data_IF_044074786179
#
_entry.id   IF_044074786179
#
_cell.length_a   1.000
_cell.length_b   1.000
_cell.length_c   1.000
_cell.angle_alpha   90.00
_cell.angle_beta   90.00
_cell.angle_gamma   90.00
#
_symmetry.space_group_name_H-M   'P 1'
#
loop_
_entity.id
_entity.type
_entity.pdbx_description
1 polymer ?
#
# COMPACT_ATOMS: atom_id res chain seq x y z
N UNK A 1 17.13 39.40 -6.87
CA UNK A 1 15.88 38.49 -6.62
C UNK A 1 16.55 37.30 -5.23
N UNK A 2 15.72 37.80 -4.16
CA UNK A 2 16.02 37.49 -2.72
C UNK A 2 15.75 35.94 -2.86
N UNK A 3 17.11 34.78 -2.31
CA UNK A 3 17.02 33.43 -2.41
C UNK A 3 15.61 33.05 -1.34
N UNK A 4 15.07 33.95 -0.51
CA UNK A 4 13.18 33.48 -0.04
C UNK A 4 12.61 33.14 -0.84
N UNK A 5 12.73 33.97 -2.02
CA UNK A 5 11.39 33.65 -2.98
C UNK A 5 11.71 32.61 -4.01
N UNK A 6 12.38 31.90 -4.34
CA UNK A 6 13.40 30.62 -5.42
C UNK A 6 12.78 29.35 -4.31
N UNK A 7 13.01 29.49 -3.02
CA UNK A 7 12.46 28.49 -1.87
C UNK A 7 10.78 28.38 -1.98
N UNK A 8 10.02 29.59 -2.07
CA UNK A 8 8.30 29.27 -2.13
C UNK A 8 8.34 28.68 -3.42
N UNK A 9 8.82 28.55 -4.51
CA UNK A 9 8.13 28.04 -5.69
C UNK A 9 8.87 26.15 -5.86
N UNK A 10 9.35 25.89 -4.97
CA UNK A 10 9.44 24.69 -4.83
C UNK A 10 9.01 23.64 -3.74
N UNK A 11 8.38 22.37 -4.38
CA UNK A 11 7.92 21.34 -3.35
C UNK A 11 8.53 21.70 -2.06
N UNK A 12 8.09 21.18 -0.81
CA UNK A 12 8.67 20.76 0.36
C UNK A 12 10.29 19.80 0.32
N UNK A 13 9.64 18.72 -0.41
CA UNK A 13 10.95 17.38 -0.88
C UNK A 13 11.65 17.88 -2.13
N UNK A 14 12.18 18.98 -2.36
CA UNK A 14 12.84 19.47 -3.11
C UNK A 14 13.75 20.60 -2.49
N UNK A 15 13.48 21.22 -1.29
CA UNK A 15 14.26 21.94 -0.14
C UNK A 15 15.33 21.31 0.21
N UNK A 16 16.26 21.70 -0.01
CA UNK A 16 17.30 21.04 0.40
C UNK A 16 17.65 21.03 2.23
N UNK A 17 17.05 22.11 2.90
CA UNK A 17 16.50 21.88 4.43
C UNK A 17 15.73 21.05 4.92
N UNK A 18 15.35 19.75 4.02
CA UNK A 18 14.68 18.79 4.80
C UNK A 18 15.72 17.57 4.89
N UNK A 19 16.90 17.68 4.66
CA UNK A 19 18.30 16.73 5.00
C UNK A 19 18.78 16.96 6.12
N UNK A 20 19.46 16.33 7.31
CA UNK A 20 19.77 16.37 7.93
C UNK A 20 21.69 17.37 7.53
N UNK A 21 21.90 18.02 8.40
CA UNK A 21 23.36 18.79 8.54
C UNK A 21 24.15 17.51 8.40
N UNK A 22 25.24 18.14 7.54
CA UNK A 22 26.54 17.02 7.63
C UNK A 22 26.79 16.65 9.15
N UNK A 23 27.54 15.94 9.49
CA UNK A 23 28.06 15.24 10.54
C UNK A 23 29.43 16.22 10.69
N UNK A 24 29.42 16.61 12.31
CA UNK A 24 30.84 16.88 12.45
C UNK A 24 32.36 15.91 12.36
N UNK A 25 33.31 15.68 11.49
CA UNK A 25 34.27 15.07 10.74
C UNK A 25 34.16 14.61 9.80
N UNK A 26 35.10 14.42 8.67
CA UNK A 26 35.23 13.95 7.23
C UNK A 26 34.59 14.30 6.53
N UNK A 27 35.06 14.62 5.37
CA UNK A 27 34.80 15.50 4.05
C UNK A 27 34.11 14.66 3.28
N UNK A 28 33.80 12.84 3.43
CA UNK A 28 32.94 12.42 2.59
C UNK A 28 32.22 11.32 4.21
N UNK A 29 31.02 11.26 4.03
CA UNK A 29 30.35 10.00 4.11
C UNK A 29 28.89 9.51 4.27
N UNK A 30 28.39 8.47 4.89
CA UNK A 30 26.76 7.83 4.93
C UNK A 30 26.65 8.06 5.80
N UNK A 31 24.81 8.38 5.72
CA UNK A 31 23.96 8.27 6.69
C UNK A 31 22.96 7.50 7.07
N UNK A 32 23.47 5.82 7.81
CA UNK A 32 22.77 4.97 7.90
C UNK A 32 21.93 5.11 8.87
N UNK A 33 20.63 5.46 8.25
CA UNK A 33 19.28 5.50 9.20
C UNK A 33 19.68 7.13 10.12
N UNK A 34 18.53 7.75 11.33
CA UNK A 34 18.90 8.70 11.71
C UNK A 34 20.22 8.92 12.87
N UNK A 35 20.72 8.51 12.96
CA UNK A 35 22.04 8.02 13.72
C UNK A 35 23.14 7.63 13.41
N UNK A 36 23.46 6.77 12.33
CA UNK A 36 24.33 6.18 12.51
C UNK A 36 25.07 6.55 11.31
N UNK A 37 26.40 7.36 11.25
CA UNK A 37 27.49 8.15 10.18
C UNK A 37 28.57 7.44 10.47
N UNK A 38 29.12 7.16 8.95
CA UNK A 38 30.61 6.26 8.60
C UNK A 38 30.72 7.37 7.79
N UNK A 39 32.02 8.04 8.16
CA UNK A 39 33.12 9.11 7.37
C UNK A 39 33.86 8.49 6.63
N UNK A 40 34.34 8.62 5.84
CA UNK A 40 35.42 8.11 4.75
C UNK A 40 36.81 9.48 4.68
N UNK A 41 38.28 9.08 4.28
CA UNK A 41 38.91 10.08 3.80
C UNK A 41 38.79 10.76 2.56
N UNK A 42 38.20 9.91 1.52
CA UNK A 42 38.56 10.21 0.51
C UNK A 42 37.24 10.12 -0.30
N UNK A 43 37.12 10.41 -1.61
CA UNK A 43 35.79 10.49 -2.15
C UNK A 43 35.73 8.31 -3.07
N UNK A 44 37.31 7.75 -3.17
CA UNK A 44 36.58 6.46 -3.39
C UNK A 44 36.75 5.46 -2.73
N UNK A 45 36.62 5.96 -1.41
CA UNK A 45 36.03 4.94 -0.16
C UNK A 45 34.74 4.89 -0.70
N UNK A 46 34.31 6.54 -0.21
CA UNK A 46 32.54 6.55 -0.26
C UNK A 46 32.11 6.08 -1.58
N UNK A 47 32.94 6.09 -2.91
CA UNK A 47 32.05 6.04 -4.51
C UNK A 47 32.21 3.69 -4.12
N UNK A 48 32.93 3.51 -3.61
CA UNK A 48 33.23 2.04 -3.39
C UNK A 48 31.64 1.17 -2.25
N UNK A 49 31.90 2.37 -1.45
CA UNK A 49 31.27 2.31 -0.19
C UNK A 49 29.52 1.94 -0.92
N UNK A 50 29.00 3.07 -1.61
CA UNK A 50 27.97 3.26 -2.74
C UNK A 50 27.76 1.79 -3.71
N UNK A 51 28.69 1.40 -4.10
CA UNK A 51 28.59 0.41 -5.05
C UNK A 51 28.26 -0.96 -4.35
N UNK A 52 28.82 -1.03 -2.85
CA UNK A 52 28.47 -2.41 -1.76
C UNK A 52 27.21 -2.06 -1.53
N UNK A 53 26.44 -1.13 -1.64
CA UNK A 53 25.33 -0.43 -0.58
C UNK A 53 24.06 -0.77 -0.19
N UNK A 54 23.95 -1.80 0.24
CA UNK A 54 22.40 -2.69 0.27
C UNK A 54 21.13 -1.95 0.91
N UNK A 55 21.44 -1.22 1.85
CA UNK A 55 19.93 -0.15 2.27
C UNK A 55 19.51 0.73 1.72
N UNK A 56 18.29 0.51 1.76
CA UNK A 56 17.49 1.40 1.07
C UNK A 56 17.23 3.09 1.41
N UNK A 57 17.11 3.84 0.68
CA UNK A 57 17.08 5.62 1.19
C UNK A 57 18.53 5.74 2.33
N UNK A 58 19.66 5.57 1.87
CA UNK A 58 20.41 6.44 3.00
C UNK A 58 20.73 7.56 2.22
N UNK A 59 21.43 8.31 3.27
CA UNK A 59 22.41 9.87 2.39
C UNK A 59 23.46 9.86 2.64
N UNK A 60 24.18 10.41 1.93
CA UNK A 60 25.87 11.12 1.71
C UNK A 60 25.98 12.13 1.84
N UNK A 61 27.29 12.83 2.38
CA UNK A 61 27.57 13.94 2.69
C UNK A 61 28.77 13.92 1.60
N UNK A 62 29.27 15.33 1.12
CA UNK A 62 30.57 15.62 0.40
C UNK A 62 31.07 16.94 1.19
N UNK A 63 32.13 17.27 0.88
CA UNK A 63 32.73 18.68 1.17
C UNK A 63 32.06 20.14 0.32
N UNK A 64 31.43 19.65 -0.67
CA UNK A 64 30.86 20.58 -1.73
C UNK A 64 29.37 20.72 -1.45
N UNK A 65 28.33 20.38 0.10
CA UNK A 65 27.58 20.84 0.34
C UNK A 65 27.33 20.32 2.02
N UNK A 66 26.19 21.56 2.18
CA UNK A 66 26.71 21.56 3.93
C UNK A 66 25.11 20.75 4.64
N UNK A 67 24.79 20.36 3.78
CA UNK A 67 23.28 18.76 4.22
C UNK A 67 23.99 17.82 3.42
N UNK A 68 23.31 16.61 4.13
CA UNK A 68 22.90 15.78 3.71
C UNK A 68 21.99 15.12 2.33
N UNK A 69 22.61 14.32 1.39
CA UNK A 69 21.53 14.21 -0.06
C UNK A 69 21.52 12.53 -0.37
N UNK A 70 20.68 12.35 -1.30
CA UNK A 70 20.95 11.05 -1.83
C UNK A 70 21.98 10.64 -2.84
N UNK A 71 22.54 9.48 -2.63
CA UNK A 71 23.57 9.26 -3.72
C UNK A 71 23.38 9.75 -5.43
N UNK A 72 21.91 9.73 -5.28
CA UNK A 72 21.52 9.93 -6.66
C UNK A 72 21.38 11.37 -7.10
N UNK A 73 21.84 12.07 -6.91
CA UNK A 73 22.58 13.49 -7.02
C UNK A 73 23.55 13.66 -7.26
N UNK A 74 24.75 13.11 -6.69
CA UNK A 74 25.95 12.50 -7.36
C UNK A 74 26.23 12.16 -8.80
N UNK A 75 26.64 12.88 -9.67
CA UNK A 75 27.01 12.12 -11.17
C UNK A 75 28.62 11.71 -10.84
N UNK A 76 29.09 11.97 -10.06
CA UNK A 76 30.47 11.11 -9.85
C UNK A 76 29.90 9.67 -9.72
N UNK A 77 29.13 9.29 -8.79
CA UNK A 77 28.62 8.26 -8.23
C UNK A 77 27.81 7.52 -9.12
N UNK A 78 27.84 7.64 -10.62
CA UNK A 78 27.17 6.60 -11.76
C UNK A 78 27.16 6.08 -11.68
N UNK A 79 28.64 5.37 -11.72
CA UNK A 79 29.13 3.90 -11.69
C UNK A 79 28.90 2.87 -10.31
N UNK A 80 29.48 4.02 -9.56
CA UNK A 80 29.09 3.25 -8.65
C UNK A 80 27.25 3.16 -8.14
N UNK A 81 26.86 3.49 -8.47
CA UNK A 81 25.28 3.14 -8.72
C UNK A 81 24.83 2.21 -9.54
N UNK A 82 25.55 2.13 -10.82
CA UNK A 82 25.31 1.17 -11.81
C UNK A 82 25.77 -0.54 -11.13
N UNK A 83 26.71 -0.30 -10.22
CA UNK A 83 27.16 -1.34 -9.83
C UNK A 83 26.48 -1.85 -8.66
N UNK A 84 26.04 -1.19 -7.86
CA UNK A 84 25.19 -0.85 -6.82
C UNK A 84 23.84 -1.85 -7.78
N UNK A 85 23.06 -1.05 -8.55
CA UNK A 85 21.96 -1.86 -9.20
C UNK A 85 22.11 -2.95 -9.44
N UNK A 86 22.89 -3.33 -10.74
CA UNK A 86 23.22 -4.39 -10.82
C UNK A 86 23.34 -5.71 -9.59
N UNK A 87 24.08 -5.77 -8.75
CA UNK A 87 24.06 -6.55 -8.11
C UNK A 87 22.89 -6.84 -7.07
N UNK A 88 22.19 -5.93 -6.84
CA UNK A 88 20.66 -6.03 -6.09
C UNK A 88 20.00 -6.77 -6.89
N UNK A 89 19.89 -6.49 -8.24
CA UNK A 89 19.07 -6.73 -9.07
C UNK A 89 19.16 -8.76 -9.36
N UNK A 90 20.46 -8.98 -9.43
CA UNK A 90 21.15 -10.69 -9.01
C UNK A 90 20.90 -11.15 -7.66
N UNK A 91 20.66 -10.17 -6.40
CA UNK A 91 20.36 -11.18 -5.22
C UNK A 91 18.70 -11.39 -5.46
N UNK A 92 18.31 -10.28 -5.90
CA UNK A 92 17.02 -10.63 -5.86
C UNK A 92 16.33 -11.82 -6.95
N UNK A 93 17.13 -11.73 -8.49
CA UNK A 93 17.32 -13.24 -9.17
C UNK A 93 17.42 -14.61 -8.29
N UNK A 94 17.98 -14.57 -7.87
CA UNK A 94 18.60 -15.23 -6.40
C UNK A 94 17.15 -16.18 -6.29
N UNK A 95 16.83 -15.24 -5.28
CA UNK A 95 16.01 -15.33 -4.25
C UNK A 95 14.53 -15.66 -5.15
N UNK A 96 14.10 -15.25 -6.23
CA UNK A 96 13.06 -15.71 -7.08
C UNK A 96 12.61 -17.04 -7.59
N UNK A 97 14.19 -17.72 -7.66
CA UNK A 97 13.84 -18.32 -8.40
C UNK A 97 13.65 -20.10 -7.43
N UNK A 98 13.99 -19.89 -6.27
CA UNK A 98 13.38 -20.50 -5.10
C UNK A 98 11.95 -20.33 -4.68
N UNK A 99 11.17 -19.27 -4.85
CA UNK A 99 10.05 -18.32 -4.49
C UNK A 99 9.23 -19.27 -5.76
N UNK A 100 9.95 -18.55 -7.03
CA UNK A 100 9.43 -19.37 -8.01
C UNK A 100 8.90 -20.97 -8.16
N UNK A 101 9.95 -21.62 -7.56
CA UNK A 101 9.42 -22.79 -7.76
C UNK A 101 8.74 -22.85 -6.72
N UNK A 102 9.23 -23.08 -5.26
CA UNK A 102 7.77 -22.87 -4.47
C UNK A 102 6.60 -22.68 -4.56
N UNK A 103 5.87 -21.75 -5.23
CA UNK A 103 4.66 -21.17 -5.67
C UNK A 103 4.20 -22.13 -7.26
N UNK A 104 5.40 -22.82 -7.83
CA UNK A 104 4.92 -23.06 -9.16
C UNK A 104 4.64 -24.89 -8.85
N UNK A 105 4.83 -25.14 -7.65
CA UNK A 105 4.57 -26.70 -7.44
C UNK A 105 2.85 -27.08 -7.62
N UNK A 106 2.41 -26.27 -6.92
CA UNK A 106 0.56 -25.97 -6.70
C UNK A 106 0.20 -25.63 -7.74
N UNK A 107 0.65 -24.83 -8.52
CA UNK A 107 0.25 -24.87 -9.93
C UNK A 107 0.20 -25.85 -11.01
N UNK A 108 1.34 -26.59 -10.81
CA UNK A 108 1.51 -27.92 -11.15
C UNK A 108 0.89 -29.09 -11.20
N UNK A 109 0.31 -29.34 -9.97
CA UNK A 109 -0.55 -29.81 -9.34
C UNK A 109 -2.18 -29.77 -9.55
N UNK A 110 -2.55 -28.45 -9.36
CA UNK A 110 -3.68 -27.99 -9.97
C UNK A 110 -3.46 -28.38 -11.14
N UNK A 111 -3.13 -27.83 -12.45
CA UNK A 111 -2.78 -27.95 -13.80
C UNK A 111 -3.09 -29.88 -14.25
N UNK A 112 -2.60 -30.59 -13.49
CA UNK A 112 -2.59 -32.14 -13.26
C UNK A 112 -3.93 -32.49 -13.24
N UNK A 113 -4.49 -31.81 -11.56
CA UNK A 113 -5.17 -32.41 -11.24
C UNK A 113 -6.86 -31.59 -12.23
N UNK A 114 -6.99 -30.63 -12.81
CA UNK A 114 -7.39 -30.05 -13.93
C UNK A 114 -7.61 -31.26 -14.85
N UNK A 115 -6.35 -31.37 -15.73
CA UNK A 115 -6.46 -32.40 -16.58
C UNK A 115 -6.58 -33.66 -16.55
N UNK A 116 -6.89 -34.52 -14.97
CA UNK A 116 -7.54 -35.08 -14.36
C UNK A 116 -8.95 -35.57 -14.47
N UNK A 117 -9.28 -34.30 -13.82
CA UNK A 117 -10.52 -34.12 -13.38
C UNK A 117 -11.43 -33.28 -13.81
N UNK A 118 -11.15 -32.67 -15.20
CA UNK A 118 -11.78 -32.16 -15.90
C UNK A 118 -12.62 -30.57 -15.15
N UNK A 119 -12.01 -30.60 -13.71
CA UNK A 119 -12.73 -29.47 -12.73
C UNK A 119 -12.33 -28.26 -12.58
N UNK A 120 -10.76 -28.17 -12.42
CA UNK A 120 -9.95 -27.23 -11.69
C UNK A 120 -10.22 -25.97 -12.05
N UNK A 121 -9.99 -25.82 -13.46
CA UNK A 121 -9.96 -24.44 -14.06
C UNK A 121 -11.02 -23.20 -12.99
N UNK A 122 -11.88 -23.85 -12.82
CA UNK A 122 -13.39 -23.18 -12.03
C UNK A 122 -13.19 -22.82 -10.45
N UNK A 123 -11.80 -23.83 -10.02
CA UNK A 123 -11.79 -23.63 -8.49
C UNK A 123 -11.26 -22.52 -7.79
N UNK A 124 -11.85 -21.84 -6.84
CA UNK A 124 -11.45 -20.61 -6.19
C UNK A 124 -9.87 -20.92 -5.73
N UNK A 125 -9.80 -22.16 -5.43
CA UNK A 125 -8.23 -22.69 -4.86
C UNK A 125 -6.82 -22.10 -6.10
N UNK A 126 -7.33 -22.44 -7.19
CA UNK A 126 -6.79 -22.14 -8.56
C UNK A 126 -6.23 -20.76 -8.48
N UNK A 127 -7.46 -19.74 -8.40
CA UNK A 127 -7.18 -18.50 -8.20
C UNK A 127 -6.63 -17.93 -7.01
N UNK A 128 -6.60 -18.50 -6.12
CA UNK A 128 -5.78 -18.57 -4.86
C UNK A 128 -4.20 -18.70 -4.72
N UNK A 129 -4.15 -19.67 -5.16
CA UNK A 129 -2.30 -20.06 -5.52
C UNK A 129 -1.87 -19.10 -6.93
N UNK A 130 -2.93 -18.56 -7.80
CA UNK A 130 -2.28 -17.97 -9.78
C UNK A 130 -2.49 -16.56 -8.62
N UNK A 131 -2.85 -16.19 -7.41
CA UNK A 131 -2.57 -14.69 -6.99
C UNK A 131 -1.45 -14.46 -5.80
N UNK A 132 -0.71 -15.63 -4.82
CA UNK A 132 0.22 -16.25 -4.36
C UNK A 132 1.63 -16.06 -5.28
N UNK A 133 1.38 -17.05 -6.50
CA UNK A 133 2.22 -16.70 -7.12
C UNK A 133 2.64 -15.90 -8.04
N UNK A 134 1.65 -14.93 -8.59
CA UNK A 134 1.90 -13.50 -8.51
C UNK A 134 2.60 -12.49 -7.83
N UNK A 135 2.00 -12.65 -6.56
CA UNK A 135 2.92 -11.77 -5.80
C UNK A 135 3.74 -12.30 -5.26
N UNK A 136 4.48 -13.64 -5.13
CA UNK A 136 5.35 -14.20 -4.29
C UNK A 136 6.23 -14.58 -5.49
N UNK A 137 6.13 -14.71 -6.55
CA UNK A 137 7.12 -14.82 -7.51
C UNK A 137 6.78 -14.04 -9.02
N UNK A 138 5.69 -13.81 -9.99
CA UNK A 138 5.66 -13.26 -10.86
C UNK A 138 6.08 -11.97 -11.02
N UNK A 139 5.83 -10.97 -10.09
CA UNK A 139 5.64 -9.78 -9.68
C UNK A 139 7.01 -8.94 -9.45
N UNK A 140 7.66 -9.76 -8.27
CA UNK A 140 8.98 -9.44 -8.11
C UNK A 140 10.08 -10.31 -9.23
N UNK A 141 9.65 -10.96 -9.87
CA UNK A 141 10.49 -11.26 -10.97
C UNK A 141 10.83 -10.56 -11.76
N UNK A 142 9.63 -10.16 -12.21
CA UNK A 142 8.85 -8.74 -13.84
C UNK A 142 9.62 -7.85 -13.06
N UNK A 143 9.92 -7.01 -11.96
CA UNK A 143 10.18 -5.70 -11.13
C UNK A 143 11.87 -6.09 -11.17
N UNK A 144 12.48 -7.61 -10.89
CA UNK A 144 13.60 -7.58 -10.75
C UNK A 144 14.06 -7.08 -12.42
N UNK A 145 13.51 -8.13 -12.91
CA UNK A 145 13.84 -8.02 -14.20
C UNK A 145 13.83 -6.75 -15.01
N UNK A 146 12.75 -5.81 -14.56
CA UNK A 146 12.81 -3.93 -15.46
C UNK A 146 13.73 -3.19 -14.54
N UNK A 147 14.28 -3.89 -13.49
CA UNK A 147 15.01 -3.24 -12.67
C UNK A 147 16.73 -3.53 -12.96
N UNK A 148 16.93 -4.80 -13.40
CA UNK A 148 18.48 -4.66 -14.10
C UNK A 148 18.35 -4.42 -15.58
N UNK A 149 17.37 -4.22 -16.26
CA UNK A 149 17.45 -3.68 -17.59
C UNK A 149 17.26 -2.45 -16.96
N UNK A 150 17.03 -1.24 -16.44
CA UNK A 150 17.20 0.17 -15.88
C UNK A 150 18.53 0.69 -15.44
N UNK A 151 19.08 -0.71 -14.51
CA UNK A 151 20.03 -0.30 -14.55
C UNK A 151 21.37 -0.47 -15.46
N UNK A 152 21.38 -0.66 -16.17
CA UNK A 152 22.14 -0.99 -17.57
C UNK A 152 21.70 0.02 -18.57
N UNK A 153 20.77 0.91 -18.31
CA UNK A 153 20.12 1.83 -19.29
C UNK A 153 20.72 3.55 -18.15
N UNK A 154 21.26 3.39 -16.96
CA UNK A 154 21.07 4.77 -16.21
C UNK A 154 22.58 4.87 -16.95
N UNK A 155 22.12 7.04 -17.15
CA UNK A 155 23.03 7.78 -17.36
C UNK A 155 22.67 8.96 -16.96
N UNK A 156 23.80 9.42 -17.35
CA UNK A 156 23.47 11.17 -16.63
C UNK A 156 22.62 11.88 -16.67
N UNK A 157 21.72 11.63 -17.90
CA UNK A 157 20.76 12.21 -18.39
C UNK A 157 19.32 11.46 -17.37
N UNK A 158 19.22 10.44 -17.22
CA UNK A 158 18.08 9.53 -16.41
C UNK A 158 18.05 10.00 -15.05
N UNK A 159 19.77 10.27 -14.27
CA UNK A 159 19.73 9.80 -12.94
C UNK A 159 19.11 11.31 -12.49
N UNK A 160 19.40 12.24 -12.82
CA UNK A 160 18.40 13.21 -12.12
C UNK A 160 16.71 13.04 -11.91
N UNK A 161 16.39 12.67 -12.61
CA UNK A 161 14.63 12.14 -12.69
C UNK A 161 14.48 11.30 -11.67
N UNK A 162 16.08 10.16 -11.18
CA UNK A 162 15.63 9.07 -10.26
C UNK A 162 16.05 9.50 -8.98
N UNK A 163 16.77 10.92 -8.84
CA UNK A 163 17.56 11.39 -7.40
C UNK A 163 16.30 12.50 -6.99
N UNK A 164 15.26 12.99 -8.05
CA UNK A 164 13.74 13.19 -7.62
C UNK A 164 12.99 12.44 -6.97
N UNK A 165 12.83 11.55 -7.68
CA UNK A 165 12.40 9.97 -7.13
C UNK A 165 12.78 9.57 -5.83
N UNK A 166 13.60 9.10 -5.72
CA UNK A 166 14.21 9.16 -4.64
C UNK A 166 13.98 9.74 -3.22
N UNK A 167 14.45 11.11 -3.83
CA UNK A 167 14.37 12.00 -2.61
C UNK A 167 13.24 12.32 -2.26
N UNK A 168 11.90 12.36 -2.97
CA UNK A 168 10.54 12.37 -2.73
C UNK A 168 10.40 10.89 -1.93
N UNK A 169 11.15 9.82 -2.26
CA UNK A 169 10.37 8.79 -1.21
C UNK A 169 11.25 8.72 0.56
N UNK A 170 12.21 9.59 0.32
CA UNK A 170 12.90 10.08 1.43
C UNK A 170 11.78 10.44 2.44
N UNK A 171 12.35 11.57 1.29
CA UNK A 171 11.03 12.83 2.59
C UNK A 171 9.94 11.87 2.69
N UNK A 172 9.31 11.67 2.46
CA UNK A 172 7.64 11.07 2.53
C UNK A 172 8.25 9.72 3.76
N UNK A 173 8.56 9.15 3.38
CA UNK A 173 8.98 7.83 4.84
C UNK A 173 9.20 8.16 5.94
N UNK A 174 10.25 9.83 6.21
CA UNK A 174 9.87 10.30 7.29
C UNK A 174 9.06 11.05 7.99
N UNK A 175 7.89 10.99 7.35
CA UNK A 175 6.95 11.99 7.63
C UNK A 175 6.22 11.28 8.89
N UNK A 176 5.59 11.75 10.01
CA UNK A 176 4.86 11.53 10.79
C UNK A 176 3.34 11.39 10.35
N UNK A 177 2.88 10.07 10.58
CA UNK A 177 1.56 9.62 10.23
C UNK A 177 0.60 9.11 10.97
N UNK A 178 0.33 9.66 12.37
CA UNK A 178 -0.32 8.72 12.98
C UNK A 178 -2.02 8.45 13.09
N UNK A 179 -2.18 9.48 11.99
CA UNK A 179 -4.17 8.79 11.76
C UNK A 179 -4.07 7.40 10.99
N UNK A 180 -3.02 7.38 10.19
CA UNK A 180 -2.68 6.17 9.09
C UNK A 180 -2.49 4.97 10.42
N UNK A 181 -1.36 5.33 11.23
CA UNK A 181 -1.04 4.31 11.97
C UNK A 181 -2.41 3.70 13.11
N UNK A 182 -3.14 4.68 13.62
CA UNK A 182 -4.37 4.61 14.25
C UNK A 182 -5.29 3.75 13.36
N UNK A 183 -5.65 4.07 12.13
CA UNK A 183 -6.64 3.34 11.45
C UNK A 183 -6.16 1.76 11.25
N UNK A 184 -4.94 1.45 10.89
CA UNK A 184 -4.16 0.16 10.99
C UNK A 184 -4.36 -0.16 12.59
N UNK A 185 -4.17 0.36 13.74
CA UNK A 185 -4.21 -0.21 14.89
C UNK A 185 -5.96 -1.30 14.70
N UNK A 186 -6.96 0.10 14.39
CA UNK A 186 -8.32 0.03 14.41
C UNK A 186 -8.51 -1.21 13.60
N UNK A 187 -8.43 -1.72 12.45
CA UNK A 187 -8.33 -2.82 12.05
C UNK A 187 -7.55 -3.77 12.32
N UNK A 188 -6.52 -4.01 12.93
CA UNK A 188 -5.94 -5.13 13.16
C UNK A 188 -6.32 -5.61 14.54
N UNK A 189 -6.77 -4.34 15.77
CA UNK A 189 -7.26 -4.89 16.87
C UNK A 189 -9.07 -5.37 16.57
N UNK A 190 -9.66 -5.18 15.65
CA UNK A 190 -11.00 -6.61 15.15
C UNK A 190 -10.64 -7.20 14.69
N UNK A 191 -9.21 -7.19 13.82
CA UNK A 191 -8.85 -9.03 13.34
C UNK A 191 -7.98 -9.76 14.14
N UNK A 192 -7.90 -9.05 15.37
CA UNK A 192 -7.45 -9.97 16.82
C UNK A 192 -8.49 -10.43 17.19
N UNK A 193 -9.74 -9.75 17.73
CA UNK A 193 -10.66 -10.40 18.11
C UNK A 193 -11.35 -11.58 17.20
N UNK A 194 -11.48 -11.14 15.74
CA UNK A 194 -11.48 -12.37 15.34
C UNK A 194 -11.21 -13.65 15.09
N UNK A 195 -9.73 -13.41 15.32
CA UNK A 195 -8.60 -14.37 16.04
C UNK A 195 -9.32 -14.92 16.96
N UNK A 196 -9.64 -14.45 18.03
CA UNK A 196 -9.70 -15.22 19.52
C UNK A 196 -11.11 -15.71 19.20
N UNK A 197 -12.36 -15.27 18.58
CA UNK A 197 -13.42 -15.96 18.56
C UNK A 197 -13.04 -17.73 17.30
N UNK A 198 -12.04 -17.32 16.37
CA UNK A 198 -11.89 -18.45 15.60
C UNK A 198 -10.90 -19.49 16.37
N UNK A 199 -10.53 -19.13 17.59
CA UNK A 199 -9.48 -20.17 18.48
C UNK A 199 -10.50 -20.82 19.34
N UNK A 200 -11.85 -19.67 19.62
CA UNK A 200 -12.44 -20.25 20.80
C UNK A 200 -13.18 -21.53 19.98
N UNK A 201 -13.50 -21.61 18.65
CA UNK A 201 -14.65 -22.20 17.46
C UNK A 201 -13.80 -23.37 17.34
N UNK A 202 -12.69 -23.13 16.91
CA UNK A 202 -11.58 -24.25 15.88
C UNK A 202 -10.30 -25.39 17.25
N UNK A 203 -10.44 -24.85 18.43
CA UNK A 203 -9.40 -25.07 19.52
C UNK A 203 -8.27 -24.83 19.20
N UNK A 204 -7.18 -24.44 18.09
CA UNK A 204 -6.68 -24.05 17.84
C UNK A 204 -5.73 -22.65 17.37
N UNK A 205 -4.67 -21.91 17.17
CA UNK A 205 -4.64 -20.79 16.75
C UNK A 205 -4.05 -20.55 15.33
N UNK A 206 -4.13 -22.03 14.92
CA UNK A 206 -3.14 -22.22 13.04
C UNK A 206 -4.51 -22.30 12.46
N UNK A 207 -5.71 -22.93 12.65
CA UNK A 207 -6.84 -23.18 12.51
C UNK A 207 -7.47 -21.37 12.23
N UNK A 208 -7.53 -20.45 13.43
CA UNK A 208 -7.88 -19.79 13.67
C UNK A 208 -7.12 -18.21 13.00
N UNK A 209 -5.48 -18.29 12.36
CA UNK A 209 -5.35 -17.36 11.53
C UNK A 209 -5.69 -18.40 10.15
N UNK A 210 -5.98 -19.00 9.85
CA UNK A 210 -5.78 -19.54 8.23
C UNK A 210 -7.64 -20.11 8.17
N UNK A 211 -8.17 -19.78 8.81
CA UNK A 211 -9.78 -20.38 8.51
C UNK A 211 -10.27 -20.57 6.87
N UNK A 212 -10.37 -21.54 6.90
CA UNK A 212 -10.28 -22.55 5.81
C UNK A 212 -10.46 -21.79 4.70
N UNK A 213 -9.09 -22.12 3.90
CA UNK A 213 -8.72 -22.21 2.53
C UNK A 213 -10.16 -23.59 1.88
N UNK A 214 -11.06 -24.29 2.84
CA UNK A 214 -12.02 -25.08 2.60
C UNK A 214 -12.78 -24.91 2.41
N UNK A 215 -13.82 -24.69 1.30
CA UNK A 215 -15.29 -25.00 1.10
C UNK A 215 -15.48 -26.57 0.89
N UNK A 216 -16.00 -27.12 2.22
CA UNK A 216 -16.78 -28.25 2.20
C UNK A 216 -17.88 -27.36 2.79
N UNK A 217 -18.94 -27.89 2.54
CA UNK A 217 -20.64 -27.91 2.76
C UNK A 217 -21.33 -26.26 2.52
N UNK A 218 -20.52 -25.24 1.37
CA UNK A 218 -20.95 -24.24 1.20
C UNK A 218 -21.33 -22.98 2.12
N UNK A 219 -20.89 -23.08 3.43
CA UNK A 219 -20.19 -21.80 3.96
C UNK A 219 -19.37 -21.22 4.57
N UNK A 220 -18.18 -20.44 4.56
CA UNK A 220 -17.36 -20.80 5.32
C UNK A 220 -17.33 -19.85 6.63
N UNK A 221 -17.65 -20.60 7.14
CA UNK A 221 -17.77 -19.84 8.70
C UNK A 221 -16.92 -18.86 9.37
N UNK A 222 -16.64 -17.96 8.38
CA UNK A 222 -15.61 -16.89 8.84
C UNK A 222 -15.91 -16.35 9.93
N UNK A 223 -14.90 -16.71 11.20
CA UNK A 223 -15.41 -16.14 12.57
C UNK A 223 -15.34 -14.58 12.43
N UNK A 224 -16.93 -14.50 12.72
CA UNK A 224 -17.74 -13.21 12.98
C UNK A 224 -18.35 -12.53 11.33
N UNK A 225 -18.35 -13.27 10.27
CA UNK A 225 -18.89 -13.15 8.79
C UNK A 225 -20.49 -12.95 9.28
N UNK A 226 -21.02 -13.94 9.84
CA UNK A 226 -22.19 -13.89 9.91
C UNK A 226 -23.06 -13.13 10.66
N UNK A 227 -22.26 -12.42 11.58
CA UNK A 227 -22.27 -11.46 12.77
C UNK A 227 -22.45 -10.03 12.49
N UNK A 228 -20.76 -9.68 11.86
CA UNK A 228 -20.67 -8.27 11.48
C UNK A 228 -20.09 -8.50 9.81
N UNK A 229 -20.31 -9.18 9.14
CA UNK A 229 -19.45 -9.08 7.67
C UNK A 229 -20.98 -8.64 6.85
N UNK A 230 -20.40 -8.33 5.64
CA UNK A 230 -21.48 -7.69 5.26
C UNK A 230 -22.30 -8.79 3.86
N UNK A 231 -23.40 -9.46 4.92
CA UNK A 231 -24.56 -10.14 4.30
C UNK A 231 -25.32 -9.64 3.58
N UNK A 232 -25.64 -10.02 2.17
CA UNK A 232 -26.42 -9.55 1.19
C UNK A 232 -27.82 -10.15 0.91
N UNK A 233 -27.96 -10.92 1.44
CA UNK A 233 -29.16 -11.92 0.84
C UNK A 233 -30.65 -10.89 0.84
N UNK A 234 -31.32 -11.35 -0.05
CA UNK A 234 -32.22 -10.56 -0.33
C UNK A 234 -33.68 -11.35 -0.06
N UNK A 235 -33.31 -13.07 0.66
CA UNK A 235 -34.74 -14.08 0.94
C UNK A 235 -34.28 -14.43 2.45
N UNK A 236 -33.97 -13.27 3.51
CA UNK A 236 -33.53 -13.92 4.64
C UNK A 236 -32.57 -12.28 5.75
N UNK A 237 -31.77 -12.42 6.40
CA UNK A 237 -30.79 -11.42 7.06
C UNK A 237 -29.98 -10.66 5.93
N UNK A 238 -29.86 -9.76 6.45
CA UNK A 238 -28.69 -8.31 6.24
C UNK A 238 -28.92 -7.74 5.29
N UNK A 239 -28.32 -6.64 4.70
CA UNK A 239 -27.78 -5.48 4.53
C UNK A 239 -29.69 -5.15 3.49
N UNK A 240 -30.13 -6.02 2.72
CA UNK A 240 -31.09 -5.32 1.95
C UNK A 240 -32.93 -5.70 2.96
N UNK A 241 -32.58 -6.03 4.76
CA UNK A 241 -33.74 -6.59 5.53
C UNK A 241 -32.60 -5.13 6.55
N UNK A 242 -32.63 -4.28 6.66
CA UNK A 242 -32.73 -2.92 7.56
C UNK A 242 -31.33 -3.29 8.39
N UNK A 243 -30.40 -4.00 8.09
CA UNK A 243 -29.31 -4.21 8.76
C UNK A 243 -27.80 -3.56 8.24
N UNK A 244 -28.55 -2.33 7.92
CA UNK A 244 -27.24 -1.08 6.68
C UNK A 244 -26.04 -1.16 7.76
N UNK A 245 -25.77 -0.79 9.23
CA UNK A 245 -24.88 -0.88 9.59
C UNK A 245 -23.56 -2.06 9.28
N UNK A 246 -24.21 -3.01 8.51
CA UNK A 246 -23.10 -4.44 8.10
C UNK A 246 -21.96 -3.30 6.77
N UNK A 247 -22.81 -1.84 6.50
CA UNK A 247 -21.51 -1.35 5.45
C UNK A 247 -20.58 -0.67 6.32
N UNK A 248 -20.93 -0.22 7.97
CA UNK A 248 -19.38 0.07 8.51
C UNK A 248 -18.69 -1.07 9.21
N UNK A 249 -18.94 -2.37 9.62
CA UNK A 249 -18.53 -3.26 10.46
C UNK A 249 -17.69 -4.27 9.40
N UNK A 250 -18.02 -4.61 8.26
CA UNK A 250 -17.74 -5.30 7.29
C UNK A 250 -16.37 -5.22 7.32
N UNK A 251 -16.44 -3.78 6.68
CA UNK A 251 -14.70 -3.30 6.03
C UNK A 251 -13.65 -3.83 7.72
N UNK A 252 -13.43 -3.96 8.65
CA UNK A 252 -13.39 -3.84 9.97
C UNK A 252 -12.83 -5.66 9.47
N UNK A 253 -13.80 -6.54 9.08
CA UNK A 253 -13.60 -7.82 9.39
C UNK A 253 -12.57 -8.46 8.03
N UNK A 254 -11.32 -9.18 8.11
CA UNK A 254 -10.65 -9.56 7.52
C UNK A 254 -10.96 -11.23 7.13
N UNK A 255 -10.69 -11.92 5.97
CA UNK A 255 -11.28 -13.61 6.12
C UNK A 255 -9.73 -14.41 6.45
N UNK A 256 -8.83 -13.97 6.20
CA UNK A 256 -7.41 -14.63 6.55
C UNK A 256 -6.61 -13.91 6.84
N UNK A 257 -5.19 -14.46 6.98
CA UNK A 257 -4.01 -13.73 7.61
C UNK A 257 -3.33 -12.56 6.66
N UNK A 258 -3.51 -13.43 5.13
CA UNK A 258 -2.28 -12.45 4.34
C UNK A 258 -3.92 -11.65 3.66
N UNK A 259 -4.75 -11.65 3.98
CA UNK A 259 -5.47 -10.04 3.20
C UNK A 259 -5.59 -9.40 4.23
N UNK A 260 -5.38 -9.31 5.72
CA UNK A 260 -5.11 -8.29 6.84
C UNK A 260 -3.75 -8.18 6.47
N UNK A 261 -2.62 -8.92 6.17
CA UNK A 261 -1.38 -8.37 5.82
C UNK A 261 -1.42 -7.63 4.65
N UNK A 262 -2.01 -7.78 3.53
CA UNK A 262 -2.21 -6.89 2.14
C UNK A 262 -2.79 -5.81 2.69
N UNK A 263 -3.85 -5.68 2.96
CA UNK A 263 -4.89 -4.22 3.48
C UNK A 263 -4.20 -3.92 4.19
N UNK A 264 -3.54 -4.49 5.59
CA UNK A 264 -1.99 -3.34 6.07
C UNK A 264 -1.26 -2.45 5.59
N UNK A 265 -0.68 -3.22 4.55
CA UNK A 265 0.25 -2.92 3.74
C UNK A 265 -0.44 -1.81 3.10
N UNK A 266 -1.01 -2.15 2.15
CA UNK A 266 -1.70 -1.45 1.25
C UNK A 266 -2.23 0.10 1.90
N UNK A 267 -2.88 0.17 3.36
CA UNK A 267 -3.42 1.08 4.00
C UNK A 267 -2.02 1.92 4.25
N UNK A 268 -1.34 1.35 5.08
CA UNK A 268 0.31 1.67 5.70
C UNK A 268 0.86 2.60 4.07
N UNK A 269 0.93 2.41 2.77
CA UNK A 269 1.25 2.83 1.55
C UNK A 269 0.27 4.01 1.24
N UNK A 270 -0.92 3.58 1.26
CA UNK A 270 -1.74 4.88 0.48
C UNK A 270 -2.07 5.73 1.60
N UNK A 271 -2.41 5.29 2.46
CA UNK A 271 -2.82 5.93 4.02
C UNK A 271 -1.61 6.83 4.33
N UNK A 272 -0.46 6.48 4.19
CA UNK A 272 0.79 7.33 4.49
C UNK A 272 0.64 8.69 3.48
N UNK A 273 0.68 8.24 2.10
CA UNK A 273 0.74 9.13 0.87
C UNK A 273 -0.10 10.06 0.73
N UNK A 274 -1.40 9.72 1.27
CA UNK A 274 -3.22 10.53 1.67
C UNK A 274 -2.61 11.87 3.13
N UNK A 275 -2.19 11.00 4.02
CA UNK A 275 -2.11 11.62 4.85
C UNK A 275 -1.12 12.86 4.57
N UNK A 276 0.14 12.70 4.60
CA UNK A 276 1.59 13.95 4.27
C UNK A 276 0.87 14.54 3.05
N UNK A 277 0.10 13.97 1.94
CA UNK A 277 -0.30 14.81 0.87
C UNK A 277 -1.70 16.02 0.78
N UNK A 278 -2.40 15.07 1.61
CA UNK A 278 -3.82 15.93 1.39
C UNK A 278 -4.49 16.28 2.49
N UNK A 279 -3.41 15.77 4.48
CA UNK A 279 -4.16 15.97 5.83
C UNK A 279 -4.62 14.83 5.59
N UNK A 280 -5.05 14.30 7.17
CA UNK A 280 -5.30 13.76 8.12
C UNK A 280 -6.55 13.70 7.74
N UNK A 281 -7.94 14.35 7.99
CA UNK A 281 -9.03 14.92 7.79
C UNK A 281 -9.58 14.22 6.74
N UNK A 282 -8.96 14.15 5.32
CA UNK A 282 -9.59 13.63 4.22
C UNK A 282 -8.67 11.95 4.11
N UNK A 283 -7.74 11.77 4.69
CA UNK A 283 -7.41 10.25 4.64
C UNK A 283 -8.95 9.40 5.68
N UNK A 284 -9.52 10.12 6.40
CA UNK A 284 -10.46 9.47 7.24
C UNK A 284 -11.70 9.87 6.18
N UNK A 285 -12.10 10.90 5.59
CA UNK A 285 -13.66 11.18 4.21
C UNK A 285 -13.21 10.37 3.51
N UNK A 286 -12.25 10.11 3.09
CA UNK A 286 -12.25 9.15 1.63
C UNK A 286 -11.91 7.58 1.76
N UNK A 287 -11.79 7.34 3.23
CA UNK A 287 -11.74 5.71 3.51
C UNK A 287 -13.11 5.65 3.84
N UNK A 288 -13.91 6.48 4.82
CA UNK A 288 -15.40 5.88 5.27
C UNK A 288 -16.23 5.98 3.93
N UNK A 289 -15.70 7.01 2.92
CA UNK A 289 -17.14 7.26 1.94
C UNK A 289 -16.52 6.44 0.77
N UNK A 290 -15.53 6.16 0.76
CA UNK A 290 -14.94 5.06 -0.46
C UNK A 290 -15.66 3.37 0.41
N UNK A 291 -15.52 3.11 1.66
CA UNK A 291 -16.00 1.70 2.41
C UNK A 291 -17.70 1.88 1.92
N UNK A 292 -18.30 2.87 1.99
CA UNK A 292 -19.44 2.67 2.18
C UNK A 292 -20.01 2.62 1.07
N UNK A 293 -19.47 3.26 -0.23
CA UNK A 293 -19.83 3.01 -1.51
C UNK A 293 -19.44 1.85 -2.35
N UNK A 294 -18.23 1.66 -1.88
CA UNK A 294 -17.72 -0.26 -2.17
C UNK A 294 -18.39 -1.45 -1.60
N UNK A 295 -18.68 -1.19 -0.18
CA UNK A 295 -19.81 -1.86 0.12
C UNK A 295 -21.24 -2.09 -0.33
N UNK A 296 -21.99 -1.06 -0.96
CA UNK A 296 -23.24 -0.31 -1.92
C UNK A 296 -23.34 -1.20 -3.47
N UNK A 297 -21.81 -0.99 -4.01
CA UNK A 297 -21.63 -1.60 -5.40
C UNK A 297 -21.77 -2.83 -4.98
N UNK A 298 -20.80 -3.52 -3.60
CA UNK A 298 -20.80 -4.88 -3.53
C UNK A 298 -22.41 -5.79 -3.51
N UNK A 299 -22.98 -4.79 -2.41
CA UNK A 299 -24.37 -5.01 -2.48
C UNK A 299 -25.26 -5.52 -3.56
N UNK A 300 -24.84 -4.13 -4.75
CA UNK A 300 -26.18 -4.73 -5.74
C UNK A 300 -25.04 -5.37 -6.81
N UNK A 301 -23.86 -5.35 -6.95
CA UNK A 301 -22.68 -6.01 -7.83
C UNK A 301 -22.63 -7.96 -7.52
N UNK A 302 -22.70 -7.71 -6.68
CA UNK A 302 -22.50 -9.39 -5.58
C UNK A 302 -23.78 -9.83 -4.72
N UNK A 303 -24.87 -9.61 -5.47
CA UNK A 303 -26.15 -10.14 -3.59
C UNK A 303 -25.83 -10.86 -3.17
N UNK A 304 -25.70 -12.36 -3.67
CA UNK A 304 -25.32 -13.83 -3.04
C UNK A 304 -24.31 -14.01 -2.09
N UNK A 305 -23.14 -13.30 -2.44
CA UNK A 305 -21.84 -13.24 -1.85
C UNK A 305 -21.16 -12.35 -0.40
N UNK A 306 -21.02 -12.82 0.91
CA UNK A 306 -21.10 -12.02 1.92
C UNK A 306 -19.49 -11.02 1.30
N UNK A 307 -19.53 -10.21 2.08
CA UNK A 307 -18.03 -9.68 1.85
C UNK A 307 -17.34 -9.40 3.52
N UNK A 308 -16.26 -9.11 3.35
CA UNK A 308 -15.25 -8.04 4.30
C UNK A 308 -13.77 -7.46 3.75
N UNK A 309 -13.49 -6.74 4.65
CA UNK A 309 -12.19 -6.08 4.31
C UNK A 309 -11.95 -4.84 3.96
N UNK A 310 -11.26 -4.18 4.49
CA UNK A 310 -10.62 -2.50 4.61
C UNK A 310 -10.60 -2.63 2.73
N UNK A 311 -10.46 -3.29 1.79
CA UNK A 311 -10.00 -3.10 0.49
C UNK A 311 -10.91 -1.88 -0.13
N UNK A 312 -12.06 -2.22 -0.20
CA UNK A 312 -12.81 -0.99 -0.23
C UNK A 312 -12.98 0.79 -0.04
N UNK A 313 -12.18 0.88 1.36
CA UNK A 313 -11.55 2.06 1.59
C UNK A 313 -10.37 2.57 0.94
N UNK A 314 -9.08 1.35 0.88
CA UNK A 314 -8.00 1.32 0.29
C UNK A 314 -8.24 1.18 -0.84
N UNK A 315 -8.77 1.07 -2.19
CA UNK A 315 -8.90 1.30 -3.04
C UNK A 315 -9.77 3.09 -3.26
N UNK A 316 -10.37 3.15 -2.23
CA UNK A 316 -11.10 5.14 -2.30
C UNK A 316 -9.29 5.43 -2.31
N UNK A 317 -8.55 5.35 -1.55
CA UNK A 317 -7.22 6.14 -1.23
C UNK A 317 -6.25 6.08 -2.49
N UNK A 318 -6.41 4.95 -3.38
CA UNK A 318 -5.95 4.75 -4.85
C UNK A 318 -6.78 5.67 -5.49
N UNK A 319 -8.03 5.51 -5.57
CA UNK A 319 -8.62 5.97 -6.90
C UNK A 319 -8.71 8.01 -6.26
N UNK A 320 -8.72 8.36 -5.03
CA UNK A 320 -8.40 9.74 -4.53
C UNK A 320 -6.69 9.92 -4.96
N UNK A 321 -5.77 9.62 -4.54
CA UNK A 321 -4.22 10.09 -4.69
C UNK A 321 -4.13 9.61 -6.46
N UNK A 322 -4.56 9.04 -7.54
CA UNK A 322 -4.72 9.07 -9.06
C UNK A 322 -5.29 10.72 -9.45
N UNK A 323 -6.43 10.93 -8.87
CA UNK A 323 -6.42 11.95 -9.28
C UNK A 323 -6.24 13.34 -8.56
N UNK A 324 -6.00 13.23 -7.50
CA UNK A 324 -5.02 14.39 -6.55
C UNK A 324 -3.87 14.53 -6.95
N UNK A 325 -2.75 13.74 -7.45
CA UNK A 325 -1.75 14.22 -8.37
C UNK A 325 -2.10 14.55 -9.25
N UNK A 326 -3.19 13.63 -10.17
CA UNK A 326 -3.47 14.57 -11.27
C UNK A 326 -3.44 16.26 -11.17
N UNK A 327 -4.26 16.01 -10.22
CA UNK A 327 -4.72 17.75 -10.55
C UNK A 327 -3.56 18.79 -9.97
N UNK A 328 -2.47 17.97 -9.24
CA UNK A 328 -1.56 18.62 -7.88
C UNK A 328 -0.03 18.44 -8.53
N UNK A 329 0.21 18.30 -10.02
CA UNK A 329 0.98 17.46 -10.42
C UNK A 329 2.37 17.92 -10.06
N UNK A 330 2.65 19.11 -9.26
CA UNK A 330 3.90 19.66 -8.48
C UNK A 330 4.25 19.54 -7.55
N UNK A 331 3.04 19.05 -7.00
CA UNK A 331 3.31 18.03 -5.43
C UNK A 331 4.33 16.54 -5.94
N UNK A 332 4.21 16.30 -6.61
CA UNK A 332 4.48 14.86 -6.94
C UNK A 332 5.45 14.40 -8.15
N UNK A 333 6.85 14.26 -7.89
CA UNK A 333 7.92 13.79 -9.29
C UNK A 333 6.41 12.91 -9.61
N UNK A 334 6.77 12.80 -10.93
CA UNK A 334 6.60 12.25 -12.60
C UNK A 334 6.60 10.64 -12.41
N UNK A 335 7.01 9.75 -11.43
CA UNK A 335 7.59 8.65 -11.86
C UNK A 335 7.28 8.44 -10.10
N UNK A 336 6.74 8.77 -9.33
CA UNK A 336 6.20 8.70 -8.18
C UNK A 336 4.60 8.78 -8.19
N UNK A 337 4.14 9.25 -9.24
CA UNK A 337 2.49 8.52 -9.76
C UNK A 337 2.47 7.66 -10.47
N UNK A 338 3.20 7.09 -12.03
CA UNK A 338 3.48 6.07 -12.62
C UNK A 338 3.30 4.88 -11.06
N UNK A 339 3.81 4.86 -10.12
CA UNK A 339 4.09 3.82 -9.28
C UNK A 339 2.33 3.80 -8.72
N UNK A 340 1.56 4.71 -8.64
CA UNK A 340 -0.10 4.50 -8.24
C UNK A 340 -0.55 3.88 -9.93
N UNK A 341 -0.32 4.30 -10.82
CA UNK A 341 -0.91 3.48 -11.65
C UNK A 341 -0.67 2.53 -12.13
N UNK A 342 0.81 2.00 -11.52
CA UNK A 342 0.92 0.24 -11.46
C UNK A 342 0.53 -0.47 -10.38
N UNK A 343 0.34 0.08 -9.32
CA UNK A 343 -0.97 -0.32 -8.10
C UNK A 343 -1.78 -0.09 -8.60
N UNK A 344 -2.46 0.36 -9.31
CA UNK A 344 -3.77 0.20 -9.82
C UNK A 344 -3.76 -0.97 -10.77
N UNK A 345 -2.66 -1.13 -11.77
CA UNK A 345 -2.76 -2.31 -12.67
C UNK A 345 -2.31 -3.40 -11.89
N UNK A 346 -1.37 -3.85 -11.12
CA UNK A 346 -1.52 -4.71 -10.23
C UNK A 346 -2.71 -5.54 -9.50
N UNK A 347 -3.70 -4.03 -8.99
CA UNK A 347 -4.70 -4.65 -8.29
C UNK A 347 -5.74 -5.33 -8.95
N UNK A 348 -5.82 -4.57 -10.08
CA UNK A 348 -6.30 -4.82 -11.10
C UNK A 348 -6.34 -6.55 -11.87
N UNK A 349 -5.18 -6.77 -11.78
CA UNK A 349 -4.62 -8.04 -12.14
C UNK A 349 -5.28 -9.13 -11.36
N UNK A 350 -4.45 -8.60 -10.20
CA UNK A 350 -4.73 -9.86 -8.94
C UNK A 350 -6.50 -9.52 -8.35
N UNK A 351 -7.61 -8.83 -8.92
CA UNK A 351 -8.89 -9.03 -8.77
C UNK A 351 -9.27 -10.05 -9.99
N UNK A 352 -8.69 -9.91 -11.13
CA UNK A 352 -9.24 -10.30 -12.30
C UNK A 352 -8.75 -12.06 -11.95
N UNK A 353 -7.68 -12.18 -11.67
CA UNK A 353 -7.39 -13.93 -11.40
C UNK A 353 -7.79 -14.05 -9.99
N UNK A 354 -7.90 -13.47 -9.51
CA UNK A 354 -8.83 -13.54 -7.75
C UNK A 354 -10.42 -13.41 -7.56
N UNK A 355 -11.14 -13.05 -8.98
CA UNK A 355 -12.50 -12.71 -8.97
C UNK A 355 -13.35 -13.86 -8.32
N UNK A 356 -12.87 -15.17 -8.13
CA UNK A 356 -14.09 -15.86 -7.40
C UNK A 356 -13.87 -15.53 -5.85
N UNK A 357 -13.03 -14.87 -4.87
CA UNK A 357 -12.86 -14.68 -4.12
C UNK A 357 -12.16 -12.96 -3.57
N UNK A 358 -12.39 -12.31 -5.30
CA UNK A 358 -12.33 -11.41 -4.43
C UNK A 358 -13.02 -10.38 -4.84
N UNK A 359 -13.57 -9.35 -4.33
CA UNK A 359 -15.35 -8.10 -4.30
C UNK A 359 -14.76 -7.51 -4.85
N UNK A 360 -14.44 -7.21 -6.70
CA UNK A 360 -14.20 -6.50 -7.49
C UNK A 360 -15.30 -4.96 -7.46
N UNK A 361 -16.40 -5.83 -7.06
CA UNK A 361 -17.62 -4.43 -7.04
C UNK A 361 -17.16 -3.42 -6.13
N UNK A 362 -17.18 -3.78 -4.60
CA UNK A 362 -16.20 -2.96 -3.54
C UNK A 362 -14.91 -2.27 -4.15
N UNK A 363 -14.28 -3.10 -4.66
CA UNK A 363 -12.99 -2.12 -5.67
C UNK A 363 -13.44 -0.89 -6.34
N UNK A 364 -13.92 -1.57 -6.70
CA UNK A 364 -14.78 -0.91 -8.43
C UNK A 364 -15.31 0.51 -7.56
N UNK A 365 -16.27 0.14 -6.62
CA UNK A 365 -16.95 0.90 -6.00
C UNK A 365 -16.16 2.01 -5.47
N UNK A 366 -15.25 1.74 -4.61
CA UNK A 366 -14.53 2.02 -3.35
C UNK A 366 -13.68 3.00 -4.12
N UNK A 367 -12.58 2.98 -5.52
CA UNK A 367 -11.60 3.65 -6.41
C UNK A 367 -12.52 4.82 -7.00
N UNK A 368 -13.65 4.10 -7.50
CA UNK A 368 -14.33 5.57 -8.07
C UNK A 368 -14.88 6.52 -7.13
N UNK A 369 -15.44 6.28 -5.84
CA UNK A 369 -15.51 7.33 -4.81
C UNK A 369 -14.57 7.81 -4.25
N UNK A 370 -13.42 7.60 -4.02
CA UNK A 370 -12.59 8.19 -3.73
C UNK A 370 -11.98 8.89 -4.79
N UNK A 371 -11.54 8.73 -5.98
CA UNK A 371 -11.57 9.80 -7.29
C UNK A 371 -12.76 10.63 -7.47
N UNK A 372 -13.78 10.37 -7.28
CA UNK A 372 -14.91 11.53 -7.73
C UNK A 372 -14.55 12.60 -5.98
N UNK A 373 -14.25 11.84 -5.06
CA UNK A 373 -14.41 13.47 -3.94
C UNK A 373 -12.61 14.03 -4.04
N UNK A 374 -11.85 13.21 -4.34
CA UNK A 374 -10.87 14.44 -4.87
C UNK A 374 -10.84 15.43 -6.35
N UNK A 375 -12.02 14.90 -7.08
CA UNK A 375 -12.44 15.80 -7.95
C UNK A 375 -13.12 17.29 -7.82
N UNK A 376 -14.14 16.38 -6.42
CA UNK A 376 -15.20 17.81 -5.97
C UNK A 376 -13.80 18.73 -4.93
N UNK A 377 -13.90 18.16 -4.05
CA UNK A 377 -13.08 18.56 -3.03
C UNK A 377 -11.71 19.59 -3.38
N UNK A 378 -11.22 18.81 -4.16
CA UNK A 378 -9.70 19.78 -4.33
C UNK A 378 -9.44 20.21 -5.90
N UNK A 379 -9.95 21.79 -6.46
CA UNK A 379 -9.39 22.09 -7.50
C UNK A 379 -8.15 22.15 -8.12
N UNK A 380 -8.21 22.04 -9.58
CA UNK A 380 -6.61 21.96 -9.81
C UNK A 380 -5.56 22.90 -9.44
N UNK A 381 -4.78 22.90 -9.43
CA UNK A 381 -3.87 23.81 -8.79
C UNK A 381 -2.30 23.49 -9.21
N UNK A 382 -1.15 24.67 -9.45
CA UNK A 382 -0.28 24.65 -10.03
C UNK A 382 0.70 25.52 -8.66
N UNK A 383 0.17 25.25 -7.54
CA UNK A 383 0.96 25.40 -6.36
C UNK A 383 1.57 23.90 -5.89
N UNK A 384 3.13 24.38 -5.78
CA UNK A 384 4.28 23.53 -5.29
C UNK A 384 3.81 22.99 -3.36
N UNK A 385 3.08 23.96 -2.96
CA UNK A 385 2.51 23.55 -1.55
C UNK A 385 1.14 22.44 -1.73
N UNK A 386 1.16 21.78 -0.62
CA UNK A 386 -0.04 21.14 -0.63
C UNK A 386 -1.04 21.84 0.18
N UNK A 387 -2.51 21.85 -0.41
CA UNK A 387 -3.60 22.07 0.29
C UNK A 387 -3.52 22.01 2.12
N UNK A 388 -3.67 23.16 2.53
CA UNK A 388 -4.41 23.10 4.06
C UNK A 388 -5.57 22.74 3.96
N UNK A 389 -5.85 21.94 5.48
CA UNK A 389 -7.27 21.52 5.91
C UNK A 389 -7.47 22.79 6.52
N UNK A 390 -8.97 23.52 6.64
CA UNK A 390 -10.55 24.33 6.84
C UNK A 390 -10.08 23.59 7.92
N UNK A 391 -10.92 24.22 8.98
CA UNK A 391 -11.58 24.15 10.21
C UNK A 391 -12.67 22.68 9.72
N UNK A 392 -13.24 23.18 8.86
CA UNK A 392 -14.67 22.19 8.42
C UNK A 392 -14.03 20.31 7.79
N UNK A 393 -12.85 20.82 7.47
CA UNK A 393 -12.11 19.54 6.88
C UNK A 393 -12.11 18.49 8.00
N UNK A 394 -11.40 19.36 9.13
CA UNK A 394 -10.68 19.14 10.30
C UNK A 394 -12.04 18.51 11.28
N UNK A 395 -13.08 19.04 11.43
CA UNK A 395 -14.98 18.66 11.97
C UNK A 395 -15.37 17.36 11.40
N UNK A 396 -15.46 17.63 10.46
CA UNK A 396 -15.51 16.57 8.98
C UNK A 396 -14.94 15.37 9.17
N UNK A 397 -13.64 15.56 9.35
CA UNK A 397 -12.04 14.23 9.64
C UNK A 397 -12.53 13.30 11.35
N UNK A 398 -12.80 14.14 11.85
CA UNK A 398 -13.11 13.70 13.04
C UNK A 398 -14.24 12.99 13.43
N UNK A 399 -15.58 13.78 12.63
CA UNK A 399 -16.76 12.78 12.84
C UNK A 399 -16.31 11.55 11.72
N UNK A 400 -15.71 11.53 10.53
CA UNK A 400 -15.26 10.43 10.02
C UNK A 400 -14.83 9.38 10.73
N UNK A 401 -13.59 9.16 11.06
CA UNK A 401 -12.71 8.97 12.17
C UNK A 401 -14.06 8.23 13.14
N UNK A 402 -14.70 9.19 13.90
CA UNK A 402 -15.74 8.59 15.00
C UNK A 402 -16.39 7.68 14.54
N UNK A 403 -17.31 7.78 12.86
CA UNK A 403 -18.07 6.80 12.32
C UNK A 403 -16.92 5.48 12.25
N UNK A 404 -15.76 5.39 11.52
CA UNK A 404 -15.40 4.44 11.54
C UNK A 404 -15.11 4.01 12.80
N UNK A 405 -14.77 4.43 14.00
CA UNK A 405 -14.02 3.31 15.36
C UNK A 405 -15.25 2.87 15.37
N UNK A 406 -16.50 3.73 15.53
CA UNK A 406 -17.62 2.94 15.99
C UNK A 406 -18.35 2.28 15.36
N UNK A 407 -18.14 1.56 13.99
CA UNK A 407 -18.37 0.73 12.95
C UNK A 407 -17.43 -0.43 13.48
N UNK A 408 -15.92 -0.27 14.01
CA UNK A 408 -15.33 -1.34 14.62
C UNK A 408 -15.73 -1.63 16.24
N UNK A 409 -15.85 -0.28 16.55
CA UNK A 409 -16.86 -1.34 18.13
C UNK A 409 -17.61 -1.99 17.59
N UNK A 410 -18.38 -1.32 17.16
CA UNK A 410 -20.01 -2.29 16.39
C UNK A 410 -19.63 -4.03 16.07
N UNK A 411 -18.35 -3.83 15.24
CA UNK A 411 -18.26 -4.87 14.86
C UNK A 411 -18.01 -6.19 15.61
N UNK A 412 -17.10 -5.69 16.63
CA UNK A 412 -16.54 -6.43 17.79
C UNK A 412 -17.60 -6.59 18.89
N UNK A 413 -18.75 -5.73 18.95
CA UNK A 413 -20.11 -6.15 19.99
C UNK A 413 -20.77 -7.26 18.96
N UNK A 414 -21.20 -7.71 17.68
CA UNK A 414 -21.58 -7.88 17.45
C UNK A 414 -21.28 -9.60 17.15
N UNK A 415 -19.88 -9.71 17.20
CA UNK A 415 -19.26 -10.69 17.54
C UNK A 415 -19.06 -11.10 18.48
N UNK A 416 -19.34 -11.08 19.76
CA UNK A 416 -18.95 -10.91 21.02
C UNK A 416 -20.56 -11.44 21.56
N UNK A 417 -21.61 -11.22 20.64
CA UNK A 417 -22.99 -11.19 20.49
C UNK A 417 -24.05 -10.42 21.76
N UNK A 418 -23.10 -9.43 21.78
CA UNK A 418 -23.59 -8.12 22.81
C UNK A 418 -24.32 -6.85 22.19
#
# INVERSE_FOLDING_TARGET
>A
MNGQDELTDLPVWQREEIFPAKPPGGNYGVLVGKDEAKAFTNFADLEEHVAQWREPAGLIWTPDRERCFPPEEDARLLNALRKRKAALSEVDWSSLRFRAFLFALPIVYLFWSALASGRVLHSQELGIYAVLWLMFAGIPAYEAWKRSRRALRLNAENLAGEAEEVRFEIWIRRQHIPFTKILLGVVVGVYFVQVLKGMAQSGGLLSALWLPLEIRGGQPDLAGLAEAGLVKSRDGIGYFHGEWWRLLTAPMLHGQLIHIVMNGLGLLYLGRRTEVMASWPHLALVFLVSMLAGGIASAYGLPTQPSVGASGGIMGLLGFLLVFEYLHGRLVPQRATRRLCAALIFTFVVGFVGYQFIDNWAHGGGLLAGGIYAAIVFPKSSSPHRPRATRTDQLLGVIAGLIVVAGAFLAVMRMRGV
#
